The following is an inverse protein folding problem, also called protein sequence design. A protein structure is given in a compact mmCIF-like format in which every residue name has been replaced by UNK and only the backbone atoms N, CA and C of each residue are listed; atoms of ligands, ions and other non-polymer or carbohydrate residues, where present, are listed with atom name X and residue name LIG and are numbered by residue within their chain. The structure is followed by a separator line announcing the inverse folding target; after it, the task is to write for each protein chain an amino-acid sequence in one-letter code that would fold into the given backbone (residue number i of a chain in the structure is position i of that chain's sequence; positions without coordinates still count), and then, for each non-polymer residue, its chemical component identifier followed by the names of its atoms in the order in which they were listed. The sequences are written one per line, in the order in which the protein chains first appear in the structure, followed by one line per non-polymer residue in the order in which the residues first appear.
data_IF_824939612236
#
_entry.id   IF_824939612236
#
_cell.length_a   1.000
_cell.length_b   1.000
_cell.length_c   1.000
_cell.angle_alpha   90.00
_cell.angle_beta   90.00
_cell.angle_gamma   90.00
#
_symmetry.space_group_name_H-M   'P 1'
#
loop_
_entity.id
_entity.type
_entity.pdbx_description
1 polymer ?
#
# COMPACT_ATOMS: atom_id res chain seq x y z
N UNK A 1 -48.00 -43.99 -1.75
CA UNK A 1 -48.57 -43.41 -2.23
C UNK A 1 -47.94 -42.89 -3.44
N UNK A 2 -49.02 -43.04 -4.89
CA UNK A 2 -48.57 -43.47 -6.26
C UNK A 2 -49.54 -42.52 -7.07
N UNK A 3 -49.03 -41.35 -7.10
CA UNK A 3 -49.76 -39.75 -7.97
C UNK A 3 -49.56 -39.92 -9.35
N UNK A 4 -50.48 -40.06 -10.57
CA UNK A 4 -50.11 -39.98 -11.27
C UNK A 4 -50.47 -38.24 -12.45
N UNK A 5 -49.84 -38.20 -12.98
CA UNK A 5 -50.09 -36.77 -13.58
C UNK A 5 -50.47 -36.58 -15.11
N UNK A 6 -51.00 -37.86 -15.39
CA UNK A 6 -51.01 -38.24 -16.78
C UNK A 6 -52.33 -36.71 -17.54
N UNK A 7 -51.26 -36.33 -18.83
CA UNK A 7 -51.94 -35.78 -19.93
C UNK A 7 -52.00 -33.78 -19.43
N UNK A 8 -51.02 -33.87 -18.85
CA UNK A 8 -50.79 -32.13 -18.12
C UNK A 8 -49.64 -31.69 -18.66
N UNK A 9 -49.41 -31.78 -19.92
CA UNK A 9 -48.28 -30.91 -20.68
C UNK A 9 -47.10 -30.82 -20.26
N UNK A 10 -46.45 -31.88 -20.60
CA UNK A 10 -45.10 -31.84 -19.83
C UNK A 10 -44.06 -32.22 -20.96
N UNK A 11 -42.80 -31.46 -21.21
CA UNK A 11 -41.73 -31.51 -22.46
C UNK A 11 -40.41 -31.91 -21.30
N UNK A 12 -40.07 -33.22 -21.62
CA UNK A 12 -38.58 -33.07 -20.99
C UNK A 12 -37.42 -32.91 -22.39
N UNK A 13 -36.02 -31.98 -22.17
CA UNK A 13 -34.72 -31.94 -22.38
C UNK A 13 -33.87 -33.19 -21.90
N UNK A 14 -32.89 -33.73 -22.42
CA UNK A 14 -31.95 -34.16 -22.08
C UNK A 14 -30.50 -33.37 -21.61
N UNK A 15 -30.45 -32.33 -22.51
CA UNK A 15 -29.89 -31.08 -22.42
C UNK A 15 -28.35 -31.76 -23.59
N UNK A 16 -28.48 -32.65 -23.91
CA UNK A 16 -27.61 -32.85 -25.04
C UNK A 16 -28.07 -33.23 -26.01
N UNK A 17 -29.68 -32.93 -26.43
CA UNK A 17 -30.36 -32.46 -28.01
C UNK A 17 -31.05 -31.50 -27.85
N UNK A 18 -31.32 -30.56 -28.57
CA UNK A 18 -32.01 -29.81 -28.89
C UNK A 18 -34.05 -29.74 -28.92
N UNK A 19 -34.25 -31.10 -28.52
CA UNK A 19 -35.34 -31.02 -29.26
C UNK A 19 -36.41 -31.69 -27.33
N UNK A 20 -37.49 -31.10 -27.33
CA UNK A 20 -37.96 -31.47 -26.37
C UNK A 20 -39.18 -32.80 -26.80
N UNK A 21 -39.06 -33.67 -25.61
CA UNK A 21 -40.10 -34.98 -25.57
C UNK A 21 -41.40 -34.70 -25.00
N UNK A 22 -42.25 -34.81 -25.38
CA UNK A 22 -43.58 -35.43 -24.80
C UNK A 22 -43.41 -36.32 -23.74
N UNK A 23 -43.57 -36.42 -22.03
CA UNK A 23 -43.61 -37.05 -21.50
C UNK A 23 -44.90 -36.75 -20.19
N UNK A 24 -44.70 -38.31 -19.84
CA UNK A 24 -45.61 -38.41 -18.53
C UNK A 24 -45.17 -38.42 -17.26
N UNK A 25 -45.52 -38.04 -16.45
CA UNK A 25 -45.60 -38.06 -15.52
C UNK A 25 -46.42 -38.77 -14.17
N UNK A 26 -45.15 -39.21 -13.38
CA UNK A 26 -45.62 -40.03 -12.23
C UNK A 26 -44.80 -40.11 -10.58
N UNK A 27 -45.34 -39.94 -9.75
CA UNK A 27 -44.87 -39.92 -8.42
C UNK A 27 -44.83 -41.59 -7.76
N UNK A 28 -43.93 -41.72 -7.57
CA UNK A 28 -43.84 -43.00 -6.63
C UNK A 28 -42.34 -43.11 -6.08
N UNK A 29 -42.64 -43.64 -4.83
CA UNK A 29 -41.43 -44.30 -3.85
C UNK A 29 -40.19 -43.14 -4.10
N UNK A 30 -41.08 -41.61 -3.42
CA UNK A 30 -40.02 -40.67 -3.32
C UNK A 30 -39.15 -40.46 -4.65
N UNK A 31 -39.63 -40.50 -5.76
CA UNK A 31 -39.03 -40.18 -7.26
C UNK A 31 -39.90 -39.58 -7.87
N UNK A 32 -39.63 -38.87 -8.95
CA UNK A 32 -40.55 -38.65 -10.08
C UNK A 32 -40.33 -39.35 -11.07
N UNK A 33 -40.95 -40.05 -11.89
CA UNK A 33 -40.63 -40.93 -12.53
C UNK A 33 -41.19 -40.12 -14.26
N UNK A 34 -40.25 -40.23 -15.49
CA UNK A 34 -40.55 -39.19 -16.30
C UNK A 34 -40.14 -40.51 -17.37
N UNK A 35 -41.87 -40.93 -18.19
CA UNK A 35 -41.64 -41.56 -18.73
C UNK A 35 -41.50 -40.79 -20.38
N UNK A 36 -40.90 -41.48 -20.99
CA UNK A 36 -40.61 -40.88 -22.71
C UNK A 36 -41.27 -41.80 -23.50
N UNK A 37 -41.36 -41.38 -24.74
CA UNK A 37 -42.26 -41.78 -25.69
C UNK A 37 -41.41 -43.57 -26.32
N UNK A 38 -40.19 -43.52 -25.84
CA UNK A 38 -39.55 -44.66 -25.60
C UNK A 38 -39.73 -45.82 -25.18
N UNK A 39 -40.36 -46.16 -24.28
CA UNK A 39 -40.62 -46.66 -23.37
C UNK A 39 -39.62 -46.35 -21.89
N UNK A 40 -38.34 -45.86 -22.37
CA UNK A 40 -37.72 -45.26 -21.37
C UNK A 40 -37.93 -44.47 -19.93
N UNK A 41 -37.92 -44.93 -18.62
CA UNK A 41 -38.17 -44.48 -17.46
C UNK A 41 -37.02 -43.39 -16.77
N UNK A 42 -37.01 -42.37 -16.64
CA UNK A 42 -36.12 -41.40 -15.92
C UNK A 42 -36.56 -41.37 -14.64
N UNK A 43 -35.53 -40.97 -13.70
CA UNK A 43 -35.93 -40.81 -11.87
C UNK A 43 -35.16 -39.89 -11.47
N UNK A 44 -36.23 -38.53 -11.32
CA UNK A 44 -35.52 -37.78 -10.27
C UNK A 44 -36.36 -38.28 -8.85
N UNK A 45 -35.05 -38.05 -7.94
CA UNK A 45 -35.30 -37.96 -6.67
C UNK A 45 -36.32 -36.94 -6.22
N UNK A 46 -37.32 -36.87 -5.50
CA UNK A 46 -38.04 -35.18 -5.11
C UNK A 46 -37.31 -34.80 -4.47
N UNK A 47 -36.24 -35.01 -3.56
CA UNK A 47 -35.58 -33.99 -2.80
C UNK A 47 -34.42 -32.87 -3.62
N UNK A 48 -33.93 -33.85 -5.01
CA UNK A 48 -32.87 -32.98 -5.60
C UNK A 48 -34.07 -32.26 -7.01
N UNK A 49 -35.08 -32.16 -7.06
CA UNK A 49 -36.11 -31.23 -7.88
C UNK A 49 -36.05 -29.96 -7.84
N UNK A 50 -35.23 -29.27 -8.31
CA UNK A 50 -35.38 -27.38 -8.03
C UNK A 50 -36.11 -26.94 -9.54
N UNK A 51 -36.53 -26.10 -8.56
CA UNK A 51 -37.11 -24.69 -9.65
C UNK A 51 -36.23 -23.93 -10.64
N UNK A 52 -36.37 -23.54 -11.88
CA UNK A 52 -35.10 -22.56 -12.50
C UNK A 52 -35.60 -21.58 -12.40
N UNK A 53 -34.36 -20.40 -11.19
CA UNK A 53 -34.82 -19.03 -11.59
C UNK A 53 -34.82 -18.46 -12.70
N UNK A 54 -35.81 -17.07 -12.61
CA UNK A 54 -35.89 -16.17 -13.30
C UNK A 54 -36.46 -16.52 -15.07
N UNK A 55 -37.14 -17.52 -14.96
CA UNK A 55 -37.81 -17.90 -15.88
C UNK A 55 -39.34 -16.76 -16.68
N UNK A 56 -39.13 -17.19 -18.01
CA UNK A 56 -40.22 -16.15 -18.34
C UNK A 56 -41.04 -15.91 -18.14
N UNK A 57 -42.05 -14.82 -17.90
CA UNK A 57 -43.40 -14.63 -17.31
C UNK A 57 -44.33 -15.70 -18.72
N UNK A 58 -43.88 -17.02 -18.22
CA UNK A 58 -45.24 -17.82 -18.66
C UNK A 58 -45.77 -18.84 -17.91
N UNK A 59 -47.01 -19.18 -18.34
CA UNK A 59 -48.20 -20.52 -17.84
C UNK A 59 -47.37 -21.82 -17.18
N UNK A 60 -46.47 -21.95 -17.46
CA UNK A 60 -44.90 -22.96 -17.54
C UNK A 60 -43.93 -22.67 -16.48
N UNK A 61 -43.89 -23.67 -16.02
CA UNK A 61 -42.29 -23.79 -14.93
C UNK A 61 -41.23 -24.60 -15.46
N UNK A 62 -40.17 -24.53 -15.09
CA UNK A 62 -38.94 -25.20 -15.65
C UNK A 62 -38.00 -25.97 -14.40
N UNK A 63 -38.36 -27.42 -14.11
CA UNK A 63 -37.37 -28.28 -13.39
C UNK A 63 -36.62 -28.39 -13.53
N UNK A 64 -35.23 -28.69 -13.10
CA UNK A 64 -34.11 -29.31 -13.00
C UNK A 64 -33.55 -30.69 -11.75
N UNK A 65 -32.87 -31.79 -12.11
CA UNK A 65 -32.59 -31.87 -10.74
C UNK A 65 -31.02 -32.09 -10.39
N UNK A 66 -30.62 -31.27 -9.23
CA UNK A 66 -29.12 -31.11 -8.43
C UNK A 66 -28.25 -32.51 -9.45
N UNK A 67 -28.84 -33.66 -9.59
CA UNK A 67 -27.98 -34.50 -9.83
C UNK A 67 -27.89 -34.76 -11.73
N UNK A 68 -28.42 -34.63 -12.07
CA UNK A 68 -28.43 -33.87 -13.46
C UNK A 68 -28.87 -32.28 -13.89
N UNK A 69 -27.87 -31.40 -13.79
CA UNK A 69 -28.03 -30.05 -13.94
C UNK A 69 -28.16 -29.71 -15.38
N UNK A 70 -27.89 -30.44 -16.25
CA UNK A 70 -27.96 -30.19 -18.04
C UNK A 70 -29.47 -29.98 -17.89
N UNK A 71 -30.45 -31.40 -17.29
CA UNK A 71 -31.89 -32.05 -18.15
C UNK A 71 -32.72 -30.52 -17.63
N UNK A 72 -33.75 -30.67 -18.40
CA UNK A 72 -35.04 -29.79 -17.76
C UNK A 72 -36.44 -30.76 -18.22
N UNK A 73 -37.12 -30.26 -17.50
CA UNK A 73 -38.51 -30.86 -17.17
C UNK A 73 -39.34 -29.25 -17.38
N UNK A 74 -40.20 -29.27 -18.35
CA UNK A 74 -41.43 -28.30 -18.28
C UNK A 74 -42.76 -28.66 -18.38
N UNK A 75 -43.23 -28.19 -17.14
CA UNK A 75 -44.60 -28.42 -16.66
C UNK A 75 -45.49 -27.17 -16.89
N UNK A 76 -46.54 -27.57 -17.14
CA UNK A 76 -47.44 -26.52 -17.24
C UNK A 76 -49.06 -26.62 -16.10
N UNK A 77 -48.33 -27.45 -15.32
CA UNK A 77 -49.14 -27.94 -14.29
C UNK A 77 -48.72 -27.49 -12.57
N UNK A 78 -49.42 -26.55 -11.68
CA UNK A 78 -48.84 -25.88 -10.78
C UNK A 78 -48.96 -26.79 -9.94
N UNK A 79 -49.58 -28.11 -9.52
CA UNK A 79 -50.24 -29.01 -8.67
C UNK A 79 -48.64 -29.66 -8.72
N UNK A 80 -48.11 -30.16 -9.54
CA UNK A 80 -46.81 -30.67 -9.39
C UNK A 80 -45.93 -29.86 -8.12
N UNK A 81 -45.90 -29.20 -8.01
CA UNK A 81 -45.17 -28.24 -7.04
C UNK A 81 -45.37 -28.47 -5.81
N UNK A 82 -46.52 -29.08 -5.25
CA UNK A 82 -46.91 -29.31 -3.97
C UNK A 82 -46.50 -30.09 -3.54
N UNK A 83 -46.02 -31.11 -4.32
CA UNK A 83 -45.47 -32.73 -3.99
C UNK A 83 -43.99 -32.46 -4.07
N UNK A 84 -43.11 -31.08 -4.60
CA UNK A 84 -41.80 -31.11 -4.77
C UNK A 84 -40.79 -30.07 -3.25
N UNK A 85 -41.45 -30.87 -2.22
CA UNK A 85 -40.76 -30.48 -0.85
C UNK A 85 -39.25 -29.45 -0.99
N UNK A 86 -38.49 -29.85 -2.18
CA UNK A 86 -37.24 -29.08 -2.41
C UNK A 86 -37.43 -28.44 -3.36
N UNK A 87 -38.65 -27.96 -3.92
CA UNK A 87 -38.42 -27.42 -5.44
C UNK A 87 -37.69 -25.53 -5.55
N UNK A 88 -38.22 -25.28 -4.40
CA UNK A 88 -37.95 -24.03 -3.94
C UNK A 88 -36.54 -23.67 -3.16
N UNK A 89 -36.16 -24.78 -3.15
CA UNK A 89 -34.66 -24.40 -2.15
C UNK A 89 -33.63 -23.81 -3.38
N UNK A 90 -32.83 -23.37 -2.65
CA UNK A 90 -31.44 -23.09 -3.24
C UNK A 90 -30.58 -24.38 -3.38
N UNK A 91 -30.18 -24.91 -4.68
CA UNK A 91 -29.53 -25.41 -4.67
C UNK A 91 -28.42 -25.59 -4.15
N UNK A 92 -28.02 -26.50 -2.96
CA UNK A 92 -25.97 -26.14 -2.10
C UNK A 92 -25.33 -26.45 -2.85
N UNK A 93 -24.60 -25.07 -3.47
CA UNK A 93 -23.77 -25.55 -4.50
C UNK A 93 -22.40 -26.05 -3.70
N UNK A 94 -22.26 -27.50 -4.02
CA UNK A 94 -20.77 -28.08 -3.26
C UNK A 94 -20.17 -27.38 -3.69
N UNK A 95 -19.04 -27.22 -3.07
CA UNK A 95 -17.63 -26.56 -3.86
C UNK A 95 -17.29 -25.17 -2.53
N UNK A 96 -18.54 -24.74 -2.27
CA UNK A 96 -18.60 -22.83 -1.79
C UNK A 96 -17.57 -23.07 -0.59
N UNK A 97 -17.33 -24.34 0.37
CA UNK A 97 -15.70 -24.36 1.07
C UNK A 97 -14.76 -24.50 0.86
N UNK A 98 -14.37 -24.89 0.00
CA UNK A 98 -13.05 -25.13 -1.22
C UNK A 98 -13.29 -23.63 -1.41
N UNK A 99 -14.16 -23.20 -2.60
CA UNK A 99 -13.67 -21.89 -3.01
C UNK A 99 -13.35 -21.09 -2.04
N UNK A 100 -13.95 -20.54 -1.03
CA UNK A 100 -13.36 -20.24 0.22
C UNK A 100 -11.97 -20.04 0.56
N UNK A 101 -11.66 -21.21 0.89
CA UNK A 101 -10.47 -22.35 1.17
C UNK A 101 -9.91 -21.61 0.30
N UNK A 102 -9.91 -21.57 -0.81
CA UNK A 102 -9.00 -20.88 -1.88
C UNK A 102 -8.48 -19.67 -2.28
N UNK A 103 -9.67 -19.16 -1.75
CA UNK A 103 -9.91 -17.03 -1.97
C UNK A 103 -9.33 -17.16 -0.66
N UNK A 104 -9.29 -17.55 0.42
CA UNK A 104 -8.03 -17.41 1.69
C UNK A 104 -6.99 -17.36 1.31
N UNK A 105 -6.53 -18.54 1.18
CA UNK A 105 -5.01 -19.00 0.28
C UNK A 105 -4.77 -18.01 -0.88
N UNK A 106 -5.55 -17.87 -1.59
CA UNK A 106 -5.20 -16.91 -2.42
C UNK A 106 -4.64 -15.08 -1.70
N UNK A 107 -5.72 -14.98 -0.97
CA UNK A 107 -5.53 -13.40 0.40
C UNK A 107 -4.03 -13.90 0.85
N UNK A 108 -3.81 -15.00 1.70
CA UNK A 108 -2.97 -15.03 2.33
C UNK A 108 -1.55 -15.19 1.16
N UNK A 109 -1.31 -15.36 0.73
CA UNK A 109 -0.49 -15.81 -0.42
C UNK A 109 0.31 -14.08 -0.56
N UNK A 110 -1.08 -13.16 -1.26
CA UNK A 110 -0.73 -11.99 -1.76
C UNK A 110 0.02 -10.95 -0.21
N UNK A 111 -0.42 -10.91 1.10
CA UNK A 111 -0.03 -10.76 2.34
C UNK A 111 1.32 -10.49 2.72
N UNK A 112 1.90 -12.34 2.87
CA UNK A 112 3.14 -12.47 2.41
C UNK A 112 3.96 -12.13 1.66
N UNK A 113 3.32 -12.24 0.38
CA UNK A 113 4.48 -11.42 -0.76
C UNK A 113 4.66 -10.20 -0.39
N UNK A 114 3.47 -9.39 0.27
CA UNK A 114 3.59 -7.89 0.37
C UNK A 114 4.22 -7.70 1.39
N UNK A 115 4.35 -8.28 2.71
CA UNK A 115 4.79 -8.40 3.88
C UNK A 115 5.97 -8.58 4.27
N UNK A 116 6.47 -10.11 3.53
CA UNK A 116 7.55 -10.52 3.70
C UNK A 116 8.44 -10.71 2.49
N UNK A 117 8.15 -11.42 1.30
CA UNK A 117 8.77 -11.76 -0.19
C UNK A 117 9.70 -10.23 -0.25
N UNK A 118 8.43 -8.99 -0.64
CA UNK A 118 8.77 -7.97 -1.13
C UNK A 118 10.02 -7.35 -0.68
N UNK A 119 9.55 -7.10 0.69
CA UNK A 119 11.06 -6.51 1.80
C UNK A 119 12.39 -6.51 1.44
N UNK A 120 12.13 -8.51 1.87
CA UNK A 120 13.22 -9.57 1.67
C UNK A 120 13.92 -9.06 0.64
N UNK A 121 13.47 -9.57 -1.00
CA UNK A 121 13.86 -8.97 -2.39
C UNK A 121 14.43 -7.51 -2.20
N UNK A 122 13.65 -6.32 -1.95
CA UNK A 122 13.89 -5.04 -1.70
C UNK A 122 16.25 -5.32 -0.72
N UNK A 123 15.90 -5.78 0.31
CA UNK A 123 16.83 -5.48 1.09
C UNK A 123 18.16 -5.97 0.48
N UNK A 124 17.49 -7.17 -0.45
CA UNK A 124 19.11 -8.06 -1.13
C UNK A 124 19.21 -7.18 -1.89
N UNK A 125 18.44 -6.46 -3.08
CA UNK A 125 17.99 -5.83 -4.02
C UNK A 125 18.82 -4.63 -4.23
N UNK A 126 18.64 -3.67 -2.97
CA UNK A 126 19.47 -2.62 -3.01
C UNK A 126 20.97 -2.89 -2.88
N UNK A 127 21.23 -4.06 -2.06
CA UNK A 127 22.99 -3.66 -2.49
C UNK A 127 24.03 -4.43 -3.44
N UNK A 128 22.54 -4.69 -4.58
CA UNK A 128 22.97 -4.61 -6.71
C UNK A 128 23.10 -3.60 -7.18
N UNK A 129 22.41 -2.26 -6.52
CA UNK A 129 22.33 -1.61 -7.30
C UNK A 129 23.64 -0.63 -7.21
N UNK A 130 24.32 0.05 -8.49
CA UNK A 130 25.45 0.75 -8.62
C UNK A 130 24.86 1.95 -8.45
N UNK A 131 25.73 3.01 -7.54
CA UNK A 131 25.97 4.40 -7.15
C UNK A 131 25.48 5.14 -8.38
N UNK A 132 25.84 4.85 -9.87
CA UNK A 132 24.61 6.18 -10.82
C UNK A 132 23.28 5.21 -10.94
N UNK A 133 22.96 4.01 -10.67
CA UNK A 133 21.50 4.16 -10.88
C UNK A 133 20.83 3.95 -9.48
N UNK A 134 21.48 4.53 -8.45
CA UNK A 134 20.87 5.05 -7.06
C UNK A 134 20.89 6.25 -7.32
N UNK A 135 21.72 7.30 -8.18
CA UNK A 135 21.58 8.55 -8.09
C UNK A 135 20.58 8.86 -9.53
N UNK A 136 20.60 7.84 -10.33
CA UNK A 136 19.52 7.92 -11.28
C UNK A 136 17.74 8.32 -10.75
N UNK A 137 18.03 7.31 -9.64
CA UNK A 137 16.91 6.81 -9.04
C UNK A 137 16.54 8.25 -8.25
N UNK A 138 17.23 8.69 -7.67
CA UNK A 138 17.03 10.00 -6.81
C UNK A 138 16.39 10.71 -7.12
N UNK A 139 17.72 11.32 -8.48
CA UNK A 139 17.08 12.22 -9.63
C UNK A 139 15.64 12.50 -9.78
N UNK A 140 15.38 11.07 -10.74
CA UNK A 140 14.28 11.02 -10.93
C UNK A 140 13.12 10.97 -10.17
N UNK A 141 12.97 10.60 -9.11
CA UNK A 141 12.14 10.84 -7.47
C UNK A 141 12.11 12.17 -7.40
N UNK A 142 13.19 13.02 -7.07
CA UNK A 142 13.48 14.68 -6.51
C UNK A 142 12.68 15.39 -7.78
N UNK A 143 12.51 14.85 -8.66
CA UNK A 143 11.73 15.47 -10.22
C UNK A 143 10.62 15.48 -10.00
N UNK A 144 9.75 14.23 -10.03
CA UNK A 144 8.25 13.55 -9.39
C UNK A 144 7.90 14.22 -8.01
N UNK A 145 8.49 14.55 -6.95
CA UNK A 145 8.07 15.34 -5.27
C UNK A 145 7.87 16.63 -6.44
N UNK A 146 9.07 17.42 -6.62
CA UNK A 146 8.83 18.79 -7.00
C UNK A 146 7.64 19.13 -7.88
N UNK A 147 7.40 18.02 -9.48
CA UNK A 147 6.00 18.50 -9.89
C UNK A 147 4.76 18.27 -9.13
N UNK A 148 4.81 17.20 -7.96
CA UNK A 148 3.57 16.71 -7.44
C UNK A 148 3.59 17.73 -6.28
N UNK A 149 4.27 18.66 -5.91
CA UNK A 149 4.68 19.85 -4.81
C UNK A 149 4.08 20.83 -5.20
N UNK A 150 3.99 21.16 -7.03
CA UNK A 150 3.65 22.21 -7.33
C UNK A 150 1.61 22.33 -7.07
N UNK A 151 1.71 23.16 -6.72
CA UNK A 151 0.08 23.74 -6.57
C UNK A 151 -0.50 24.28 -7.95
N UNK A 152 0.55 24.86 -8.89
CA UNK A 152 0.00 25.63 -9.99
C UNK A 152 0.34 24.29 -10.97
N UNK A 153 0.41 23.31 -11.20
CA UNK A 153 0.62 22.79 -12.24
C UNK A 153 1.47 22.79 -13.33
N UNK A 154 2.14 23.86 -13.48
CA UNK A 154 2.92 24.63 -14.36
C UNK A 154 4.41 24.60 -14.49
N UNK A 155 5.09 25.06 -13.26
CA UNK A 155 6.64 24.51 -13.09
C UNK A 155 6.75 23.74 -11.55
N UNK A 156 7.78 22.56 -12.01
CA UNK A 156 8.46 21.70 -10.67
C UNK A 156 9.03 23.07 -9.76
N UNK A 157 8.25 22.63 -8.57
CA UNK A 157 8.70 23.70 -7.27
C UNK A 157 10.38 23.98 -7.35
N UNK A 158 10.51 25.35 -6.86
CA UNK A 158 11.72 25.36 -6.90
C UNK A 158 12.55 25.11 -6.01
N UNK A 159 13.95 25.08 -6.15
CA UNK A 159 15.49 24.77 -5.50
C UNK A 159 15.60 26.49 -5.52
N UNK A 160 15.72 26.81 -3.58
CA UNK A 160 16.47 27.83 -2.96
C UNK A 160 17.80 27.63 -3.44
N UNK A 161 18.51 28.85 -4.15
CA UNK A 161 19.55 29.06 -4.39
C UNK A 161 20.17 30.55 -4.24
N UNK A 162 19.77 30.94 -3.15
CA UNK A 162 20.46 32.32 -2.50
C UNK A 162 21.71 32.32 -2.13
N UNK A 163 22.91 32.96 -2.85
CA UNK A 163 24.09 32.25 -2.70
C UNK A 163 24.98 32.23 -1.47
N UNK A 164 24.10 33.36 -0.12
CA UNK A 164 24.70 33.04 1.35
C UNK A 164 24.21 32.19 1.75
N UNK A 165 22.63 32.15 1.49
CA UNK A 165 22.21 30.68 2.24
C UNK A 165 22.47 29.63 1.78
N UNK A 166 23.32 29.26 0.57
CA UNK A 166 24.41 27.98 -0.27
C UNK A 166 25.27 27.96 0.68
N UNK A 167 26.45 29.14 0.82
CA UNK A 167 27.31 29.18 1.68
C UNK A 167 27.08 28.27 2.96
N UNK A 168 26.11 28.78 3.86
CA UNK A 168 25.64 28.33 5.11
C UNK A 168 25.37 27.38 5.38
N UNK A 169 24.87 26.49 4.06
CA UNK A 169 24.27 25.14 4.42
C UNK A 169 25.40 24.44 4.21
N UNK A 170 26.60 24.85 2.84
CA UNK A 170 27.70 24.12 2.87
C UNK A 170 28.77 24.08 3.75
N UNK A 171 28.42 24.89 4.67
CA UNK A 171 29.29 24.70 5.75
C UNK A 171 29.16 24.09 6.78
N UNK A 172 27.73 24.50 7.21
CA UNK A 172 27.05 22.73 7.93
C UNK A 172 27.24 21.49 7.56
N UNK A 173 27.22 21.47 6.12
CA UNK A 173 27.25 20.12 5.64
C UNK A 173 29.12 19.69 5.80
N UNK A 174 29.87 20.63 5.23
CA UNK A 174 31.04 20.26 5.76
C UNK A 174 31.43 20.37 7.07
N UNK A 175 30.77 20.74 8.45
CA UNK A 175 30.98 20.64 9.66
C UNK A 175 30.74 19.05 9.80
N UNK A 176 29.30 18.18 9.62
CA UNK A 176 28.75 17.06 9.79
C UNK A 176 29.62 16.22 9.01
N UNK A 177 30.11 16.06 7.95
CA UNK A 177 30.50 15.16 7.21
C UNK A 177 32.07 15.47 7.05
N UNK A 178 32.85 15.81 8.36
CA UNK A 178 34.46 16.17 8.34
C UNK A 178 34.85 14.64 8.92
N UNK A 179 34.16 13.64 9.70
CA UNK A 179 34.33 12.72 10.37
C UNK A 179 34.16 11.49 9.80
N UNK A 180 34.53 10.43 10.43
CA UNK A 180 34.52 8.85 10.39
C UNK A 180 33.30 8.75 9.80
N UNK A 181 32.60 7.91 8.92
CA UNK A 181 31.60 7.84 8.39
C UNK A 181 30.72 9.03 7.27
N UNK A 182 31.62 9.63 6.96
CA UNK A 182 31.44 10.94 5.74
C UNK A 182 30.89 10.38 4.51
N UNK A 183 29.72 10.96 3.95
CA UNK A 183 28.68 10.28 3.04
C UNK A 183 29.69 11.15 1.36
N UNK A 184 30.26 10.10 0.38
CA UNK A 184 30.60 10.75 -0.86
C UNK A 184 29.24 10.93 -1.63
N UNK A 185 29.22 11.85 -2.17
CA UNK A 185 28.15 12.31 -2.81
C UNK A 185 27.23 12.92 -2.39
N UNK A 186 27.36 13.49 -1.27
CA UNK A 186 25.93 13.49 -0.63
C UNK A 186 25.58 15.07 -1.12
N UNK A 187 24.37 15.43 -1.64
CA UNK A 187 23.27 16.49 -2.53
C UNK A 187 22.91 16.86 -1.35
N UNK A 188 22.36 18.06 -0.64
CA UNK A 188 21.87 18.51 0.47
C UNK A 188 20.86 19.97 -0.56
N UNK A 189 19.66 19.84 -0.81
CA UNK A 189 18.94 21.34 -1.34
C UNK A 189 17.62 21.46 -0.62
N UNK A 190 17.63 22.95 -0.55
CA UNK A 190 16.23 23.52 -0.19
C UNK A 190 15.13 23.80 -0.94
N UNK A 191 14.07 22.90 -0.93
CA UNK A 191 12.70 23.23 -1.95
C UNK A 191 12.13 24.63 -0.86
N UNK A 192 11.65 25.69 -1.69
CA UNK A 192 10.61 26.55 -1.26
C UNK A 192 9.28 26.01 -1.04
N UNK A 193 9.14 25.46 -0.23
CA UNK A 193 7.53 25.46 0.25
C UNK A 193 7.72 25.24 1.95
N UNK A 194 6.47 25.84 2.24
CA UNK A 194 5.90 25.87 4.01
C UNK A 194 5.80 24.57 4.83
N UNK A 195 5.76 23.88 3.98
CA UNK A 195 6.06 22.17 5.07
C UNK A 195 7.31 21.85 6.45
N UNK A 196 7.02 21.44 7.36
CA UNK A 196 8.26 21.42 8.43
C UNK A 196 8.45 20.00 7.88
N UNK A 197 9.14 19.81 7.05
CA UNK A 197 9.92 18.30 6.85
C UNK A 197 11.23 18.46 6.27
N UNK A 198 11.90 17.02 6.36
CA UNK A 198 12.57 16.63 6.07
C UNK A 198 12.89 15.32 4.91
N UNK A 199 13.47 14.96 3.96
CA UNK A 199 14.03 13.48 3.87
C UNK A 199 15.14 12.91 3.05
N UNK A 200 15.43 11.95 3.32
CA UNK A 200 16.40 11.37 2.27
C UNK A 200 16.17 10.81 0.83
N UNK A 201 16.59 10.58 -0.19
CA UNK A 201 16.17 10.17 -1.12
C UNK A 201 17.44 8.95 -1.99
N UNK A 202 17.39 7.98 -2.74
CA UNK A 202 18.47 7.28 -2.88
C UNK A 202 19.38 8.06 -3.82
N UNK A 203 20.74 7.51 -3.66
CA UNK A 203 22.05 8.22 -4.47
C UNK A 203 22.32 9.48 -3.65
N UNK A 204 22.61 9.22 -2.19
CA UNK A 204 22.79 10.53 -1.45
C UNK A 204 22.15 11.95 -1.48
N UNK A 205 20.71 12.20 -2.31
CA UNK A 205 20.20 13.36 -2.10
C UNK A 205 19.50 13.05 -0.85
N UNK A 206 19.39 14.87 0.31
CA UNK A 206 18.53 14.98 1.06
C UNK A 206 17.96 16.53 0.92
N UNK A 207 16.54 16.45 1.11
CA UNK A 207 15.72 17.54 1.02
C UNK A 207 15.22 17.84 2.02
N UNK A 208 15.57 19.25 1.96
CA UNK A 208 15.36 20.19 3.33
C UNK A 208 13.68 20.60 2.55
N UNK A 209 12.74 21.35 3.46
CA UNK A 209 11.71 22.36 3.03
C UNK A 209 12.49 23.45 3.55
N UNK A 210 12.00 24.90 3.07
CA UNK A 210 12.26 26.06 3.87
C UNK A 210 11.13 26.39 4.92
N UNK A 211 9.94 25.81 5.22
CA UNK A 211 9.54 25.39 6.15
C UNK A 211 10.27 25.19 7.56
N UNK A 212 10.88 23.70 7.22
CA UNK A 212 11.58 23.13 8.66
C UNK A 212 12.50 23.87 9.16
N UNK A 213 13.29 25.08 8.03
CA UNK A 213 13.88 26.15 8.64
C UNK A 213 13.84 27.55 9.26
N UNK A 214 12.70 28.09 8.82
CA UNK A 214 11.99 28.72 9.56
C UNK A 214 11.03 28.25 10.83
N UNK A 215 11.05 26.86 11.03
CA UNK A 215 10.23 26.73 11.92
C UNK A 215 11.71 26.68 13.42
N UNK A 216 12.82 25.73 13.11
CA UNK A 216 14.16 26.02 13.78
C UNK A 216 14.72 27.23 14.63
N UNK A 217 14.59 27.03 16.07
CA UNK A 217 14.93 28.09 16.76
C UNK A 217 16.65 28.39 16.89
N UNK A 218 16.82 27.09 16.42
CA UNK A 218 18.88 27.42 16.09
C UNK A 218 19.39 26.73 14.72
N UNK A 219 20.44 26.94 14.66
CA UNK A 219 21.01 26.49 12.95
C UNK A 219 21.53 24.59 13.60
N UNK A 220 21.61 24.34 14.75
CA UNK A 220 21.71 23.14 15.14
C UNK A 220 20.40 22.01 15.06
N UNK A 221 19.41 22.65 15.31
CA UNK A 221 18.27 22.24 15.14
C UNK A 221 18.08 21.24 13.56
N UNK A 222 18.14 22.36 13.12
CA UNK A 222 18.46 21.84 11.32
C UNK A 222 19.53 21.05 11.06
N UNK A 223 20.89 21.18 11.59
CA UNK A 223 22.13 20.41 11.55
C UNK A 223 21.29 18.94 11.73
N UNK A 224 20.23 18.68 13.12
CA UNK A 224 20.21 17.16 14.15
C UNK A 224 19.02 16.85 12.95
N UNK A 225 18.65 17.80 12.39
CA UNK A 225 17.70 16.73 11.35
C UNK A 225 18.04 16.25 9.90
N UNK A 226 19.29 16.92 9.79
CA UNK A 226 20.01 16.96 8.73
C UNK A 226 21.11 15.63 8.92
N UNK A 227 21.67 15.51 10.01
CA UNK A 227 22.54 14.55 10.82
C UNK A 227 21.49 12.97 10.72
N UNK A 228 20.18 12.89 10.73
CA UNK A 228 19.40 12.00 10.82
C UNK A 228 18.97 11.56 9.79
N UNK A 229 18.81 12.19 8.76
CA UNK A 229 18.63 11.88 7.67
C UNK A 229 20.18 11.50 6.76
N UNK A 230 21.21 11.97 7.19
CA UNK A 230 22.37 11.16 6.30
C UNK A 230 22.46 10.17 6.83
N UNK A 231 21.91 9.94 8.50
CA UNK A 231 21.79 8.43 8.87
C UNK A 231 21.33 7.42 7.82
N UNK A 232 19.65 7.58 7.18
CA UNK A 232 19.15 7.18 6.15
C UNK A 232 20.19 6.94 4.96
N UNK A 233 20.62 7.61 4.47
CA UNK A 233 21.53 7.94 3.34
C UNK A 233 22.73 6.95 3.71
N UNK A 234 22.93 6.77 4.63
CA UNK A 234 24.76 5.67 5.36
C UNK A 234 24.10 4.35 5.33
N UNK A 235 22.51 3.79 5.86
CA UNK A 235 22.00 2.75 6.05
C UNK A 235 21.00 2.35 4.15
N UNK A 236 20.85 3.37 3.48
CA UNK A 236 20.40 3.15 2.30
C UNK A 236 18.83 2.62 2.49
N UNK A 237 18.54 3.03 3.81
CA UNK A 237 17.00 3.07 4.08
C UNK A 237 16.21 3.43 2.38
N UNK A 238 16.03 4.69 1.68
CA UNK A 238 15.59 5.02 0.60
C UNK A 238 15.48 4.16 -0.47
N UNK A 239 16.66 3.98 -0.43
CA UNK A 239 16.90 2.59 -1.43
C UNK A 239 15.50 1.49 -1.38
N UNK A 240 16.17 1.33 -0.45
CA UNK A 240 15.18 -0.18 0.03
C UNK A 240 13.84 0.23 0.01
N UNK A 241 13.30 1.94 0.34
CA UNK A 241 11.78 1.69 0.61
C UNK A 241 11.39 2.01 -0.68
N UNK A 242 12.04 2.90 -1.37
CA UNK A 242 11.51 2.86 -3.24
C UNK A 242 11.43 1.70 -3.59
N UNK A 243 12.48 0.51 -3.45
CA UNK A 243 12.32 -0.96 -4.16
C UNK A 243 11.30 -1.85 -3.65
N UNK A 244 10.72 -2.06 -1.85
CA UNK A 244 9.63 -2.27 -1.46
C UNK A 244 8.22 -1.68 -2.20
N UNK A 245 8.39 -0.26 -2.20
CA UNK A 245 7.36 0.37 -2.99
C UNK A 245 7.07 -0.01 -4.18
N UNK A 246 7.80 -0.18 -5.04
CA UNK A 246 7.58 -0.51 -6.23
C UNK A 246 7.42 -1.78 -6.67
N UNK A 247 7.92 -2.84 -5.41
CA UNK A 247 7.73 -4.15 -5.64
C UNK A 247 6.39 -4.27 -4.81
N UNK A 248 5.61 -3.31 -3.98
CA UNK A 248 4.35 -3.79 -3.49
C UNK A 248 3.03 -3.30 -4.50
N UNK A 249 3.24 -2.00 -5.21
CA UNK A 249 2.57 -1.79 -6.56
C UNK A 249 2.91 -2.51 -7.70
N UNK A 250 4.20 -3.44 -8.35
CA UNK A 250 3.96 -4.13 -9.39
C UNK A 250 3.29 -5.28 -8.57
N UNK A 251 3.18 -6.34 -7.59
CA UNK A 251 2.26 -6.77 -7.24
C UNK A 251 0.71 -6.53 -7.33
N UNK A 252 0.52 -5.89 -6.68
CA UNK A 252 -0.86 -5.10 -6.79
C UNK A 252 -1.17 -4.50 -8.32
N UNK A 253 -0.75 -3.86 -8.89
CA UNK A 253 -0.61 -3.83 -10.74
C UNK A 253 -0.84 -5.00 -11.29
N UNK A 254 -0.42 -6.20 -11.06
CA UNK A 254 -0.95 -7.50 -11.46
C UNK A 254 -1.80 -7.90 -11.24
N UNK A 255 -2.39 -7.73 -10.05
CA UNK A 255 -3.71 -8.28 -9.51
C UNK A 255 -5.03 -7.86 -10.15
N UNK A 256 -4.61 -6.19 -10.33
CA UNK A 256 -5.95 -5.41 -10.72
C UNK A 256 -5.89 -4.44 -12.38
N UNK A 257 -4.69 -5.12 -13.08
CA UNK A 257 -4.68 -4.78 -14.15
C UNK A 257 -4.10 -3.58 -14.47
N UNK A 258 -4.05 -2.44 -13.74
CA UNK A 258 -3.35 -1.50 -13.62
C UNK A 258 -2.53 -0.77 -13.64
N UNK A 259 -1.62 -1.20 -14.80
CA UNK A 259 0.20 -0.53 -14.88
C UNK A 259 0.15 0.93 -15.34
N UNK A 260 -0.93 1.50 -15.96
CA UNK A 260 -0.48 2.75 -16.32
C UNK A 260 -0.67 4.62 -15.61
N UNK A 261 -0.74 4.17 -14.39
CA UNK A 261 -2.14 5.50 -14.01
C UNK A 261 -0.73 6.38 -13.22
N UNK A 262 -1.19 7.80 -13.67
CA UNK A 262 -0.73 8.84 -13.31
C UNK A 262 -0.84 8.60 -11.82
N UNK A 263 -1.76 7.98 -11.18
CA UNK A 263 -2.73 7.73 -9.79
C UNK A 263 -0.98 6.89 -9.14
N UNK A 264 -0.46 5.76 -9.99
CA UNK A 264 1.12 5.19 -9.34
C UNK A 264 2.23 6.03 -9.07
N UNK A 265 2.38 7.04 -9.96
CA UNK A 265 3.52 8.40 -9.86
C UNK A 265 3.36 9.36 -8.12
N UNK A 266 1.85 9.20 -8.43
CA UNK A 266 1.34 9.94 -6.96
C UNK A 266 1.59 9.58 -6.06
N UNK A 267 0.96 8.59 -6.03
CA UNK A 267 0.85 7.26 -4.80
C UNK A 267 2.58 7.29 -4.28
N UNK A 268 3.42 7.34 -5.75
CA UNK A 268 4.63 6.82 -4.94
C UNK A 268 5.43 8.30 -4.39
N UNK A 269 5.17 9.20 -5.17
CA UNK A 269 5.75 10.65 -4.75
C UNK A 269 5.22 10.48 -3.02
N UNK A 270 3.62 10.89 -2.81
CA UNK A 270 3.62 10.57 -1.73
C UNK A 270 4.13 9.23 -0.63
N UNK A 271 4.00 8.31 -0.75
CA UNK A 271 4.85 7.40 -0.12
C UNK A 271 6.37 7.30 -0.07
N UNK A 272 7.24 8.35 -0.69
CA UNK A 272 8.39 8.77 -0.63
C UNK A 272 8.63 9.61 0.26
N UNK A 273 7.63 11.10 0.50
CA UNK A 273 7.37 11.65 0.97
C UNK A 273 7.25 11.64 2.73
N UNK A 274 6.34 10.37 2.54
CA UNK A 274 5.69 10.09 3.69
C UNK A 274 6.52 8.90 3.98
N UNK A 275 7.77 8.40 3.86
CA UNK A 275 8.47 7.34 3.98
C UNK A 275 8.41 6.63 5.45
N UNK A 276 7.49 6.01 6.10
CA UNK A 276 7.46 4.78 7.27
C UNK A 276 8.78 3.91 7.37
N UNK A 277 9.78 3.93 8.19
CA UNK A 277 10.76 3.61 8.36
C UNK A 277 10.66 2.66 9.40
N UNK A 278 11.58 1.59 9.66
CA UNK A 278 11.18 0.47 10.90
C UNK A 278 11.52 1.42 11.92
N UNK A 279 11.40 1.19 13.41
CA UNK A 279 11.29 1.49 14.65
C UNK A 279 12.91 1.46 14.40
N UNK A 280 13.47 0.07 13.99
CA UNK A 280 14.98 -0.31 14.15
C UNK A 280 16.04 0.55 12.94
N UNK A 281 15.60 0.90 11.86
CA UNK A 281 15.86 1.64 10.88
C UNK A 281 15.67 3.30 10.99
N UNK A 282 15.01 4.18 12.58
CA UNK A 282 14.71 5.00 13.01
C UNK A 282 15.82 5.02 14.08
N UNK A 283 15.90 4.20 15.28
CA UNK A 283 17.31 4.17 16.14
C UNK A 283 18.39 4.06 15.15
N UNK A 284 18.60 3.28 14.18
CA UNK A 284 19.95 3.25 13.42
C UNK A 284 20.04 5.08 13.35
N UNK A 285 19.37 5.57 12.85
CA UNK A 285 19.84 6.88 12.32
C UNK A 285 19.59 8.00 12.92
N UNK A 286 19.04 7.77 14.07
CA UNK A 286 19.48 8.43 15.78
C UNK A 286 20.24 8.69 16.14
N UNK A 287 21.23 6.92 16.53
CA UNK A 287 21.93 6.87 16.73
C UNK A 287 23.59 7.20 15.95
N UNK A 288 23.25 7.48 14.50
CA UNK A 288 24.06 8.01 13.28
C UNK A 288 24.01 9.52 13.76
N UNK A 289 22.98 10.07 13.79
CA UNK A 289 22.90 11.27 13.95
C UNK A 289 23.39 12.07 15.13
N UNK A 290 23.19 11.60 16.69
CA UNK A 290 23.69 11.50 17.68
C UNK A 290 25.47 11.84 17.57
N UNK A 291 26.16 10.27 16.82
CA UNK A 291 27.88 10.04 16.57
C UNK A 291 27.83 11.44 15.77
N UNK A 292 27.23 12.07 14.85
CA UNK A 292 27.64 12.92 13.20
C UNK A 292 27.98 14.21 14.24
N UNK A 293 26.86 14.38 15.03
CA UNK A 293 26.63 15.82 15.28
C UNK A 293 27.56 16.26 16.95
N UNK A 294 28.25 15.13 17.35
CA UNK A 294 29.11 14.86 18.44
C UNK A 294 30.47 15.20 18.08
N UNK A 295 30.82 14.37 17.17
CA UNK A 295 31.90 14.60 15.83
C UNK A 295 31.81 16.30 15.05
N UNK A 296 31.13 16.86 14.87
CA UNK A 296 30.86 18.01 14.83
C UNK A 296 31.12 18.88 15.85
N UNK A 297 31.32 18.97 16.62
CA UNK A 297 31.02 19.70 18.05
C UNK A 297 29.69 20.20 18.62
N UNK A 298 28.76 19.80 17.80
CA UNK A 298 27.18 20.39 18.43
C UNK A 298 26.66 19.41 18.91
N UNK A 299 25.59 19.91 20.04
CA UNK A 299 25.19 18.89 20.93
C UNK A 299 24.31 18.30 20.23
N UNK A 300 23.85 16.96 20.86
CA UNK A 300 22.98 15.84 20.51
C UNK A 300 21.68 15.95 20.91
N UNK A 301 21.40 17.06 22.47
CA UNK A 301 20.16 17.97 22.66
C UNK A 301 19.09 18.55 21.50
N UNK A 302 20.24 18.89 20.31
CA UNK A 302 19.59 20.08 19.53
C UNK A 302 18.23 18.48 18.94
N UNK A 303 18.72 17.67 18.36
CA UNK A 303 17.75 16.69 17.72
C UNK A 303 16.66 16.38 19.07
N UNK A 304 16.80 16.25 19.91
CA UNK A 304 15.48 16.19 21.15
C UNK A 304 14.96 17.50 21.49
N UNK A 305 15.62 18.85 20.92
CA UNK A 305 14.86 19.94 21.53
C UNK A 305 13.70 20.05 20.25
N UNK A 306 14.37 19.67 18.69
CA UNK A 306 13.59 19.58 17.13
C UNK A 306 12.15 18.99 17.74
N UNK A 307 12.41 17.16 18.40
CA UNK A 307 11.27 16.31 18.62
C UNK A 307 10.35 16.92 19.05
N UNK A 308 10.87 17.69 20.48
CA UNK A 308 10.08 18.31 21.71
C UNK A 308 8.69 19.22 21.02
N UNK A 309 9.70 20.48 19.80
CA UNK A 309 9.24 21.28 18.99
C UNK A 309 7.92 20.68 17.87
N UNK A 310 8.41 19.42 17.77
CA UNK A 310 7.31 19.14 16.65
C UNK A 310 5.97 18.02 17.48
N UNK A 311 6.56 17.51 18.40
CA UNK A 311 5.71 17.31 19.39
C UNK A 311 4.20 18.15 19.60
N UNK A 312 4.85 19.12 19.87
CA UNK A 312 4.23 20.29 20.77
C UNK A 312 3.03 20.68 19.57
N UNK A 313 3.39 20.43 18.19
CA UNK A 313 2.48 21.24 17.10
C UNK A 313 1.86 19.87 16.75
N UNK A 314 1.99 19.05 16.78
CA UNK A 314 0.89 17.86 16.63
C UNK A 314 -0.38 18.15 17.18
N UNK A 315 -1.01 19.33 18.23
CA UNK A 315 -1.98 19.46 18.76
C UNK A 315 -3.07 20.32 17.40
N UNK A 316 -2.19 20.74 16.71
CA UNK A 316 -2.63 21.49 15.45
C UNK A 316 -2.98 20.54 14.17
N UNK A 317 -3.81 19.86 13.84
CA UNK A 317 -4.09 18.77 12.80
C UNK A 317 -3.31 19.36 11.78
N UNK A 318 -1.74 19.72 11.02
CA UNK A 318 -1.40 20.06 10.16
C UNK A 318 -1.08 18.94 9.18
N UNK A 319 -1.57 18.74 8.27
CA UNK A 319 -0.97 17.74 7.24
C UNK A 319 0.62 18.14 6.76
N UNK A 320 1.06 19.05 6.62
CA UNK A 320 2.20 19.58 6.40
C UNK A 320 3.71 18.67 7.42
N UNK A 321 3.09 18.13 8.34
CA UNK A 321 4.08 17.70 9.25
C UNK A 321 4.42 16.22 9.21
N UNK A 322 3.61 15.38 8.17
CA UNK A 322 3.20 14.85 8.17
C UNK A 322 4.25 13.24 8.28
N UNK A 323 5.67 13.75 7.83
CA UNK A 323 7.15 12.64 7.64
C UNK A 323 7.54 12.63 8.96
N UNK A 324 7.72 13.65 10.15
CA UNK A 324 7.66 13.02 11.25
C UNK A 324 6.81 13.15 12.48
N UNK A 325 6.04 13.00 11.98
CA UNK A 325 4.45 12.42 12.74
C UNK A 325 4.69 10.86 12.36
N UNK A 326 5.21 10.03 11.26
CA UNK A 326 4.96 8.94 11.01
C UNK A 326 6.81 8.11 11.91
N UNK A 327 7.18 8.57 12.52
CA UNK A 327 8.35 8.23 13.36
C UNK A 327 7.96 7.68 14.80
N UNK A 328 7.83 6.29 15.46
CA UNK A 328 7.54 6.25 16.80
C UNK A 328 8.27 6.80 17.58
N UNK A 329 7.33 7.06 18.41
CA UNK A 329 8.27 7.22 20.16
C UNK A 329 8.75 8.30 20.77
N UNK A 330 8.52 9.60 20.17
CA UNK A 330 9.44 10.91 20.76
C UNK A 330 10.21 10.98 21.70
N UNK A 331 9.22 10.53 23.03
CA UNK A 331 10.02 10.17 24.17
C UNK A 331 11.34 9.89 24.15
N UNK A 332 11.18 8.56 23.53
CA UNK A 332 12.48 7.08 24.04
C UNK A 332 13.48 8.36 23.02
N UNK A 333 13.61 8.69 21.62
CA UNK A 333 14.43 9.74 20.73
C UNK A 333 14.68 10.72 21.88
N UNK A 334 14.00 11.52 22.45
CA UNK A 334 14.40 12.73 23.06
C UNK A 334 15.25 12.15 24.50
N UNK A 335 14.81 10.86 24.74
CA UNK A 335 15.96 10.71 25.87
C UNK A 335 17.25 10.18 25.40
N UNK A 336 17.04 9.63 24.44
CA UNK A 336 18.08 9.19 23.91
C UNK A 336 19.43 10.39 22.97
N UNK A 337 18.70 11.55 22.46
CA UNK A 337 18.99 12.40 22.52
C UNK A 337 19.70 12.89 23.69
N UNK A 338 19.32 13.34 24.73
CA UNK A 338 19.71 13.68 25.97
C UNK A 338 20.62 12.79 26.85
N UNK A 339 20.88 11.19 26.45
CA UNK A 339 22.18 10.49 27.64
C UNK A 339 23.09 10.52 26.43
N UNK A 340 22.84 11.01 25.11
CA UNK A 340 24.06 10.99 24.03
C UNK A 340 24.67 12.48 23.93
N UNK A 341 24.31 13.45 24.67
CA UNK A 341 24.97 14.80 24.45
C UNK A 341 25.79 14.58 26.64
N UNK A 342 25.69 14.08 26.90
CA UNK A 342 26.40 13.18 28.22
C UNK A 342 27.62 13.23 28.02
N UNK A 343 28.04 12.77 26.80
CA UNK A 343 29.01 12.20 26.36
C UNK A 343 30.59 13.46 26.22
N UNK A 344 29.81 14.61 25.97
CA UNK A 344 31.03 15.91 26.07
C UNK A 344 30.17 16.60 26.87
N UNK A 345 31.78 17.36 27.46
CA UNK A 345 31.20 18.83 28.23
C UNK A 345 31.03 20.34 27.51
N UNK A 346 31.56 20.06 26.47
CA UNK A 346 31.77 21.67 25.69
C UNK A 346 31.12 21.34 24.36
N UNK A 347 30.06 22.25 23.70
CA UNK A 347 29.52 22.00 22.35
C UNK A 347 29.52 23.54 21.76
N UNK A 348 29.41 23.65 20.70
CA UNK A 348 29.20 25.00 20.23
C UNK A 348 28.26 24.87 18.84
N UNK A 349 27.95 26.17 18.41
CA UNK A 349 26.86 26.30 17.43
C UNK A 349 27.37 25.77 15.68
N UNK A 350 26.74 25.14 15.06
CA UNK A 350 27.37 24.60 14.01
C UNK A 350 27.86 25.48 12.91
N UNK A 351 27.16 26.88 12.55
CA UNK A 351 27.23 28.47 12.16
C UNK A 351 26.96 29.26 13.02
N UNK A 352 27.52 30.15 12.82
CA UNK A 352 27.05 31.36 12.88
C UNK A 352 26.03 31.97 12.91
N UNK A 353 25.76 33.57 13.67
CA UNK A 353 24.45 33.70 13.94
C UNK A 353 24.56 34.38 12.30
N UNK A 354 25.44 35.13 11.65
CA UNK A 354 25.06 35.56 10.42
C UNK A 354 25.18 34.58 9.62
N UNK A 355 25.40 33.33 9.48
CA UNK A 355 25.55 32.25 8.86
C UNK A 355 23.93 31.51 8.92
N UNK A 356 23.50 31.24 9.91
CA UNK A 356 22.19 31.16 10.43
C UNK A 356 21.42 32.21 9.70
N UNK A 357 21.32 33.48 10.19
CA UNK A 357 20.32 34.41 9.41
C UNK A 357 20.05 34.51 7.61
N UNK A 358 21.55 34.02 7.19
CA UNK A 358 21.81 33.32 5.57
C UNK A 358 21.02 32.51 5.33
N UNK A 359 21.03 31.12 5.96
CA UNK A 359 20.28 30.09 5.73
C UNK A 359 19.05 30.08 6.00
N UNK A 360 18.44 31.12 6.71
CA UNK A 360 16.95 31.22 6.88
C UNK A 360 16.48 32.14 5.38
N UNK A 361 17.08 32.89 4.65
CA UNK A 361 17.25 33.57 3.81
C UNK A 361 17.04 32.74 2.09
N UNK A 362 17.31 31.44 2.85
CA UNK A 362 17.93 30.63 1.20
C UNK A 362 17.14 30.74 -0.05
N UNK A 363 15.78 30.87 0.27
CA UNK A 363 14.54 30.61 -0.79
C UNK A 363 14.00 32.55 -0.84
N UNK A 364 14.96 33.62 -0.34
CA UNK A 364 14.52 35.21 -0.82
C UNK A 364 15.27 35.42 -2.40
#
# INVERSE_FOLDING_TARGET
MSVGFNGMGAAYFDGDHPVAEDVSLHIANDNLQIGLDSEDIIFWRLGDIRLVPDQARGKDYTLRSVTDPVARLIVADKTLLRHLPAARRPARARGRRRLFAWAMAAVAAVVLQITVLVPFLADRLANFIPPAGEAALGEATLGQIRRALDETGMQPLAICDASAGEAALTSMITALNAGEGAVQDLNVLVLDHPMVNAFALPGGIVVLFDGLIQQAQSPDEVAAVLAHEIGHVVSRDPTRHALRSAGSIGVLGLLFGDFAGGAVVLFLAERLISANYTQQAETEADAFGHKLLATAGVSPKAMGAMFERLRQTQGEANPLMAHFLSHPSFDDRITAAQNAARAQSEYSAIVDANAWGDLRRICD
#
